data_IF_597062273746
#
_entry.id   IF_597062273746
#
_cell.length_a   1.000
_cell.length_b   1.000
_cell.length_c   1.000
_cell.angle_alpha   90.00
_cell.angle_beta   90.00
_cell.angle_gamma   90.00
#
_symmetry.space_group_name_H-M   'P 1'
#
loop_
_entity.id
_entity.type
_entity.pdbx_description
1 polymer ?
#
# COMPACT_ATOMS: atom_id res chain seq x y z
N UNK A 1 18.15 21.64 -19.09
CA UNK A 1 16.60 21.84 -18.16
C UNK A 1 16.50 21.10 -17.22
N UNK A 2 15.66 22.11 -16.35
CA UNK A 2 15.78 21.26 -14.93
C UNK A 2 15.03 19.96 -14.48
N UNK A 3 15.90 19.38 -13.75
CA UNK A 3 15.18 18.00 -13.56
C UNK A 3 13.86 18.08 -12.94
N UNK A 4 13.14 18.80 -12.32
CA UNK A 4 11.96 19.06 -12.22
C UNK A 4 10.61 18.52 -13.54
N UNK A 5 11.27 19.72 -14.40
CA UNK A 5 10.76 20.08 -15.89
C UNK A 5 11.25 18.69 -16.24
N UNK A 6 11.63 18.46 -16.35
CA UNK A 6 11.92 16.95 -17.16
C UNK A 6 11.16 15.76 -16.34
N UNK A 7 10.92 15.66 -15.00
CA UNK A 7 10.11 15.00 -14.46
C UNK A 7 8.69 15.13 -14.54
N UNK A 8 8.00 16.35 -14.50
CA UNK A 8 7.30 16.82 -14.66
C UNK A 8 6.45 16.65 -16.11
N UNK A 9 6.91 16.78 -17.16
CA UNK A 9 7.01 15.93 -18.78
C UNK A 9 6.46 14.73 -18.63
N UNK A 10 7.84 13.76 -17.89
CA UNK A 10 7.39 12.29 -18.01
C UNK A 10 6.18 11.82 -17.47
N UNK A 11 5.75 12.64 -16.22
CA UNK A 11 4.87 11.88 -15.27
C UNK A 11 3.50 12.08 -16.01
N UNK A 12 3.23 13.32 -16.60
CA UNK A 12 1.99 13.48 -17.52
C UNK A 12 2.42 13.42 -18.77
N UNK A 13 2.21 12.12 -19.78
CA UNK A 13 2.70 12.13 -20.96
C UNK A 13 1.37 12.51 -22.22
N UNK A 14 2.00 13.33 -22.55
CA UNK A 14 1.10 13.51 -24.07
C UNK A 14 0.24 12.65 -24.74
N UNK A 15 1.30 11.51 -25.06
CA UNK A 15 0.59 10.19 -25.80
C UNK A 15 1.41 8.93 -25.36
N UNK A 16 0.49 8.01 -25.28
CA UNK A 16 1.11 6.23 -25.02
C UNK A 16 0.68 5.73 -26.76
N UNK A 17 2.13 4.96 -26.25
CA UNK A 17 2.30 4.06 -27.22
C UNK A 17 1.23 2.74 -27.40
N UNK A 18 0.38 2.46 -28.17
CA UNK A 18 -0.47 1.59 -28.16
C UNK A 18 -0.30 0.12 -27.82
N UNK A 19 0.94 -0.54 -28.18
CA UNK A 19 1.56 -1.51 -27.88
C UNK A 19 2.09 -1.65 -26.11
N UNK A 20 2.12 -0.56 -25.71
CA UNK A 20 2.34 -0.62 -23.88
C UNK A 20 0.84 -0.81 -23.27
N UNK A 21 -0.22 -0.94 -24.47
CA UNK A 21 -1.70 -1.21 -23.62
C UNK A 21 -2.57 -2.25 -23.86
N UNK A 22 -1.49 -3.05 -24.66
CA UNK A 22 -1.32 -4.53 -25.17
C UNK A 22 -1.65 -5.09 -24.05
N UNK A 23 -2.88 -5.72 -23.88
CA UNK A 23 -3.12 -7.02 -22.41
C UNK A 23 -2.25 -8.06 -22.52
N UNK A 24 -2.16 -8.62 -23.31
CA UNK A 24 -1.62 -9.94 -23.98
C UNK A 24 -0.17 -10.09 -22.85
N UNK A 25 0.61 -9.04 -22.83
CA UNK A 25 2.27 -8.89 -22.27
C UNK A 25 1.96 -8.71 -20.49
N UNK A 26 1.50 -7.49 -20.62
CA UNK A 26 1.46 -7.05 -18.83
C UNK A 26 0.01 -7.40 -18.02
N UNK A 27 -0.77 -7.66 -18.70
CA UNK A 27 -1.92 -7.84 -18.28
C UNK A 27 -2.53 -6.57 -17.37
N UNK A 28 -1.82 -5.29 -17.37
CA UNK A 28 -2.12 -3.86 -17.08
C UNK A 28 -2.00 -4.18 -15.72
N UNK A 29 -1.38 -5.23 -15.34
CA UNK A 29 -1.32 -6.09 -13.41
C UNK A 29 -0.60 -4.39 -12.83
N UNK A 30 0.48 -3.56 -13.04
CA UNK A 30 0.75 -2.49 -12.62
C UNK A 30 -0.04 -1.51 -12.40
N UNK A 31 -1.28 -1.48 -13.40
CA UNK A 31 -1.77 0.14 -13.37
C UNK A 31 -3.12 -0.36 -12.42
N UNK A 32 -3.70 -1.75 -12.86
CA UNK A 32 -4.65 -2.02 -11.81
C UNK A 32 -4.32 -2.14 -10.05
N UNK A 33 -3.03 -2.22 -9.77
CA UNK A 33 -2.56 -2.14 -8.64
C UNK A 33 -2.40 -1.27 -8.03
N UNK A 34 -2.13 -0.03 -8.98
CA UNK A 34 -2.36 1.52 -8.67
C UNK A 34 -3.59 1.96 -8.51
N UNK A 35 -4.29 1.34 -9.33
CA UNK A 35 -6.16 1.76 -9.50
C UNK A 35 -6.90 1.31 -8.21
N UNK A 36 -6.34 0.17 -7.75
CA UNK A 36 -6.66 -0.51 -6.43
C UNK A 36 -6.13 0.50 -4.75
N UNK A 37 -4.66 0.95 -5.21
CA UNK A 37 -4.46 1.98 -4.06
C UNK A 37 -5.06 3.69 -4.28
N UNK A 38 -5.75 3.94 -5.86
CA UNK A 38 -6.51 5.26 -5.36
C UNK A 38 -7.65 5.15 -4.46
N UNK A 39 -8.27 3.59 -4.82
CA UNK A 39 -9.67 3.00 -3.96
C UNK A 39 -9.67 3.13 -2.84
N UNK A 40 -8.28 2.34 -2.73
CA UNK A 40 -7.86 2.78 -0.75
C UNK A 40 -7.83 4.40 -0.21
N UNK A 41 -7.07 5.07 -1.03
CA UNK A 41 -7.67 6.49 -0.53
C UNK A 41 -8.45 7.13 -0.14
N UNK A 42 -9.47 6.82 -1.26
CA UNK A 42 -10.67 7.31 -1.20
C UNK A 42 -11.60 6.90 -0.13
N UNK A 43 -11.56 5.39 -0.04
CA UNK A 43 -12.04 4.82 0.85
C UNK A 43 -11.37 5.11 2.43
N UNK A 44 -10.37 4.90 2.60
CA UNK A 44 -9.46 5.37 3.51
C UNK A 44 -9.88 6.65 3.66
N UNK A 45 -9.86 7.37 3.35
CA UNK A 45 -10.55 9.03 4.31
C UNK A 45 -11.76 8.80 4.12
N UNK A 46 -12.75 8.30 3.58
CA UNK A 46 -14.30 8.45 4.19
C UNK A 46 -14.24 7.74 5.53
N UNK A 47 -13.75 6.50 5.34
CA UNK A 47 -13.70 5.23 6.61
C UNK A 47 -13.05 6.41 8.34
N UNK A 48 -12.10 7.65 7.99
CA UNK A 48 -11.73 8.23 8.65
C UNK A 48 -12.51 9.16 9.45
N UNK A 49 -13.74 9.90 8.86
CA UNK A 49 -14.92 10.20 9.33
C UNK A 49 -15.35 9.56 10.70
N UNK A 50 -15.32 8.30 10.20
CA UNK A 50 -16.01 7.99 11.51
C UNK A 50 -15.43 7.33 12.57
N UNK A 51 -14.11 6.71 12.02
CA UNK A 51 -12.87 5.77 13.10
C UNK A 51 -12.08 6.88 14.19
N UNK A 52 -12.22 5.54 15.61
CA UNK A 52 -11.65 6.44 16.45
C UNK A 52 -10.68 5.60 16.91
N UNK A 53 -9.09 6.14 16.83
CA UNK A 53 -8.59 5.41 17.13
C UNK A 53 -8.02 5.23 18.86
N UNK A 54 -8.72 4.70 19.26
CA UNK A 54 -8.80 4.69 20.72
C UNK A 54 -8.84 2.89 20.88
N UNK A 55 -8.13 2.11 21.63
CA UNK A 55 -8.50 0.69 22.22
C UNK A 55 -9.72 0.67 23.00
N UNK A 56 -10.82 1.27 23.38
CA UNK A 56 -12.22 0.97 23.77
C UNK A 56 -13.21 1.66 22.97
N UNK A 57 -13.13 2.38 22.07
CA UNK A 57 -13.76 2.89 21.25
C UNK A 57 -13.36 2.48 19.50
N UNK A 58 -12.56 2.37 19.33
CA UNK A 58 -12.19 1.38 17.91
C UNK A 58 -13.16 0.60 17.49
N UNK A 59 -13.50 -0.65 18.25
CA UNK A 59 -14.16 -1.97 17.27
C UNK A 59 -15.48 -0.86 17.38
N UNK A 60 -16.07 -0.59 18.83
CA UNK A 60 -17.06 0.29 18.54
C UNK A 60 -17.97 1.10 17.45
N UNK A 61 -16.78 2.06 17.07
CA UNK A 61 -16.66 3.16 16.04
C UNK A 61 -17.29 2.30 14.82
N UNK A 62 -16.26 1.12 14.57
CA UNK A 62 -16.66 0.15 13.23
C UNK A 62 -17.98 0.05 13.30
N UNK A 63 -18.56 -0.83 14.18
CA UNK A 63 -19.95 -1.31 14.45
C UNK A 63 -21.11 -0.34 13.84
N UNK A 64 -20.50 1.39 14.88
CA UNK A 64 -21.17 1.98 14.08
C UNK A 64 -21.55 2.95 12.95
N UNK A 65 -20.21 2.54 12.31
CA UNK A 65 -20.01 2.57 10.51
C UNK A 65 -20.93 1.71 10.18
N UNK A 66 -20.64 0.19 10.14
CA UNK A 66 -21.56 -0.27 9.34
C UNK A 66 -23.35 -0.40 9.58
N UNK A 67 -23.69 0.10 11.13
CA UNK A 67 -24.95 -0.42 10.93
C UNK A 67 -25.31 1.22 11.07
N UNK A 68 -25.02 2.67 11.08
CA UNK A 68 -25.67 3.37 11.30
C UNK A 68 -25.18 5.07 9.96
N UNK A 69 -24.25 4.32 9.21
CA UNK A 69 -23.85 5.24 8.26
C UNK A 69 -23.78 4.92 6.77
N UNK A 70 -24.87 5.76 6.48
CA UNK A 70 -25.09 5.64 4.95
C UNK A 70 -24.16 4.78 3.90
N UNK A 71 -23.92 3.58 3.20
CA UNK A 71 -23.13 3.05 2.42
C UNK A 71 -21.54 2.39 3.29
N UNK A 72 -21.91 3.10 4.70
CA UNK A 72 -20.83 2.44 5.94
C UNK A 72 -20.31 1.16 5.34
N UNK A 73 -21.23 0.37 6.07
CA UNK A 73 -20.65 -1.12 5.79
C UNK A 73 -19.79 -1.86 4.43
N UNK A 74 -21.05 -0.76 3.06
CA UNK A 74 -20.39 -1.39 1.70
C UNK A 74 -18.91 -0.74 1.53
N UNK A 75 -18.51 0.54 1.90
CA UNK A 75 -17.08 1.37 2.11
C UNK A 75 -16.24 0.78 2.52
N UNK A 76 -16.30 -0.02 3.58
CA UNK A 76 -15.79 -0.40 5.05
C UNK A 76 -15.06 -2.10 4.05
N UNK A 77 -15.90 -2.86 3.43
CA UNK A 77 -16.17 -3.96 2.51
C UNK A 77 -15.23 -3.81 0.82
N UNK A 78 -15.60 -2.72 0.74
CA UNK A 78 -14.78 -1.74 -0.60
C UNK A 78 -13.24 -1.63 -0.45
N UNK A 79 -12.97 -0.96 0.90
CA UNK A 79 -11.80 -0.62 1.36
C UNK A 79 -10.58 -2.09 1.64
N UNK A 80 -11.87 -2.83 2.12
CA UNK A 80 -10.51 -4.19 2.27
C UNK A 80 -10.61 -5.27 1.63
N UNK A 81 -11.19 -5.54 0.56
CA UNK A 81 -11.66 -6.28 -0.89
C UNK A 81 -10.10 -5.26 -1.82
N UNK A 82 -10.02 -4.00 -1.29
CA UNK A 82 -9.19 -3.09 -2.37
C UNK A 82 -7.86 -3.19 -2.16
N UNK A 83 -7.89 -3.78 -0.63
CA UNK A 83 -6.44 -4.25 0.11
C UNK A 83 -6.14 -5.17 -0.45
N UNK A 84 -6.71 -6.57 -0.45
CA UNK A 84 -6.32 -8.20 -1.26
C UNK A 84 -6.28 -7.85 -2.66
N UNK A 85 -6.79 -6.72 -3.50
CA UNK A 85 -6.67 -6.88 -4.85
C UNK A 85 -5.69 -6.18 -5.22
N UNK A 86 -4.78 -5.47 -4.48
CA UNK A 86 -3.92 -4.52 -4.43
C UNK A 86 -2.57 -5.80 -3.86
N UNK A 87 -2.52 -6.25 -2.75
CA UNK A 87 -1.63 -7.45 -2.39
C UNK A 87 -1.89 -8.05 -3.67
N UNK A 88 -2.84 -8.68 -4.23
CA UNK A 88 -2.49 -9.94 -5.33
C UNK A 88 -2.19 -9.03 -6.51
N UNK A 89 -2.64 -8.03 -7.23
CA UNK A 89 -2.15 -7.30 -8.11
C UNK A 89 -0.53 -7.09 -8.00
N UNK A 90 0.07 -6.43 -6.96
CA UNK A 90 1.23 -6.30 -7.15
C UNK A 90 2.09 -7.71 -6.73
N UNK A 91 2.03 -8.41 -6.55
CA UNK A 91 2.56 -9.80 -6.16
C UNK A 91 2.32 -10.37 -7.93
N UNK A 92 1.37 -10.64 -8.29
CA UNK A 92 1.35 -11.23 -9.91
C UNK A 92 2.31 -10.01 -10.53
N UNK A 93 2.37 -8.74 -10.66
CA UNK A 93 2.70 -7.81 -11.42
C UNK A 93 4.28 -8.49 -11.27
N UNK A 94 4.83 -8.05 -9.92
CA UNK A 94 6.50 -8.99 -9.55
C UNK A 94 6.57 -10.15 -10.38
N UNK A 95 6.03 -11.09 -10.00
CA UNK A 95 6.07 -12.41 -10.77
C UNK A 95 6.27 -12.44 -12.56
N UNK A 96 5.51 -11.53 -12.69
CA UNK A 96 5.19 -11.13 -14.69
C UNK A 96 6.47 -10.30 -14.32
N UNK A 97 7.25 -9.25 -13.91
CA UNK A 97 8.05 -8.73 -14.26
C UNK A 97 9.98 -9.68 -13.62
N UNK A 98 9.55 -11.08 -13.22
CA UNK A 98 10.76 -11.83 -12.84
C UNK A 98 10.68 -12.56 -14.01
N UNK A 99 9.45 -13.31 -14.33
CA UNK A 99 8.99 -14.17 -15.28
C UNK A 99 9.59 -13.33 -17.17
N UNK A 100 9.24 -12.24 -17.33
CA UNK A 100 9.76 -11.74 -18.69
C UNK A 100 10.89 -10.95 -18.72
N UNK A 101 12.07 -11.58 -17.46
CA UNK A 101 13.10 -10.58 -16.97
C UNK A 101 13.53 -9.50 -16.89
N UNK A 102 12.32 -8.57 -16.90
CA UNK A 102 12.34 -7.25 -17.37
C UNK A 102 13.24 -6.51 -16.12
N UNK A 103 13.39 -7.01 -15.39
CA UNK A 103 14.47 -6.93 -13.77
C UNK A 103 14.97 -6.03 -13.87
N UNK A 104 16.26 -7.14 -14.78
CA UNK A 104 17.37 -6.97 -15.70
C UNK A 104 17.85 -6.15 -16.38
N UNK A 105 16.90 -5.47 -16.97
CA UNK A 105 17.18 -4.42 -17.88
C UNK A 105 16.68 -3.26 -17.37
N UNK A 106 15.81 -3.26 -15.79
CA UNK A 106 15.67 -1.98 -15.11
C UNK A 106 15.89 -2.49 -14.18
N UNK A 107 17.38 -2.25 -13.79
CA UNK A 107 17.52 -2.74 -12.35
C UNK A 107 16.92 -1.58 -11.15
N UNK A 108 16.97 -0.63 -11.46
CA UNK A 108 16.88 0.62 -10.47
C UNK A 108 15.07 0.83 -10.07
N UNK A 109 14.59 0.54 -11.50
CA UNK A 109 12.87 0.44 -10.92
C UNK A 109 12.56 -0.84 -10.43
N UNK A 110 13.28 -1.84 -10.60
CA UNK A 110 13.06 -3.04 -10.00
C UNK A 110 13.34 -3.39 -8.64
N UNK A 111 14.36 -2.46 -7.86
CA UNK A 111 14.37 -2.08 -6.78
C UNK A 111 12.85 -0.96 -6.01
N UNK A 112 12.88 -0.24 -7.03
CA UNK A 112 11.38 0.90 -5.95
C UNK A 112 10.72 -0.34 -6.50
N UNK A 113 10.34 -1.52 -7.53
CA UNK A 113 9.32 -2.30 -7.32
C UNK A 113 9.16 -3.17 -5.90
N UNK A 114 10.09 -3.53 -5.67
CA UNK A 114 10.38 -4.00 -4.26
C UNK A 114 9.73 -3.31 -3.25
N UNK A 115 10.43 -2.40 -2.73
CA UNK A 115 9.88 -1.66 -1.79
C UNK A 115 8.57 -1.18 -1.50
N UNK A 116 8.22 -1.03 -3.33
CA UNK A 116 6.65 -0.56 -3.30
C UNK A 116 5.93 -2.41 -2.72
N UNK A 117 6.19 -2.84 -2.73
CA UNK A 117 5.53 -4.12 -2.70
C UNK A 117 5.55 -4.63 -1.10
N UNK A 118 7.30 -4.49 -0.70
CA UNK A 118 6.89 -4.84 0.83
C UNK A 118 6.21 -3.15 1.95
N UNK A 119 6.12 -1.95 1.32
CA UNK A 119 5.38 -0.82 1.48
C UNK A 119 3.69 -1.53 1.87
N UNK A 120 3.30 -2.46 0.63
CA UNK A 120 1.91 -2.50 0.43
C UNK A 120 1.65 -3.49 1.31
N UNK A 121 2.54 -4.71 1.65
CA UNK A 121 2.41 -5.57 3.04
C UNK A 121 2.51 -4.75 4.37
N UNK A 122 3.28 -3.61 4.42
CA UNK A 122 3.12 -3.04 5.47
C UNK A 122 2.16 -2.20 5.85
N UNK A 123 1.43 -1.64 4.49
CA UNK A 123 0.32 -1.11 5.06
C UNK A 123 -1.26 -1.97 5.05
N UNK A 124 -1.08 -3.24 4.43
CA UNK A 124 -2.28 -4.00 4.83
C UNK A 124 -1.83 -4.99 7.05
N UNK A 125 -0.55 -4.70 6.72
CA UNK A 125 -0.65 -5.28 7.94
C UNK A 125 -1.09 -3.96 9.23
N UNK A 126 -0.48 -2.72 9.00
CA UNK A 126 -1.06 -1.73 9.90
C UNK A 126 -2.16 -1.25 9.82
N UNK A 127 -2.75 -1.69 8.92
CA UNK A 127 -4.50 -1.17 8.68
C UNK A 127 -5.41 -2.40 9.14
N UNK A 128 -4.51 -3.80 9.16
CA UNK A 128 -5.33 -4.94 10.42
C UNK A 128 -5.41 -4.87 11.37
N UNK A 129 -4.52 -4.06 12.59
CA UNK A 129 -5.02 -3.89 13.61
C UNK A 129 -5.96 -2.78 14.19
N UNK A 130 -6.44 -2.42 13.07
CA UNK A 130 -7.25 -0.89 13.55
C UNK A 130 -8.50 -1.12 13.78
N UNK A 131 -9.43 -2.19 13.17
CA UNK A 131 -10.36 -2.87 13.90
C UNK A 131 -10.56 -3.33 15.39
N UNK A 132 -9.84 -3.51 15.58
CA UNK A 132 -9.53 -3.99 17.40
C UNK A 132 -10.32 -5.40 17.52
N UNK A 133 -10.71 -6.48 16.80
CA UNK A 133 -11.02 -7.38 16.98
C UNK A 133 -10.15 -8.70 17.88
N UNK A 134 -10.52 -9.68 17.95
CA UNK A 134 -9.62 -10.40 18.50
C UNK A 134 -8.90 -11.02 17.54
N UNK A 135 -9.50 -11.34 16.29
CA UNK A 135 -8.48 -11.78 15.10
C UNK A 135 -7.30 -10.73 14.22
N UNK A 136 -7.40 -9.62 15.06
CA UNK A 136 -6.63 -8.28 14.42
C UNK A 136 -5.81 -8.06 15.69
N UNK A 137 -5.92 -8.24 16.82
CA UNK A 137 -5.13 -8.29 18.29
C UNK A 137 -3.93 -9.48 18.34
N UNK A 138 -4.76 -10.61 17.80
CA UNK A 138 -3.73 -12.02 17.62
C UNK A 138 -2.32 -11.75 16.61
N UNK A 139 -3.15 -11.54 15.69
CA UNK A 139 -2.47 -11.62 14.46
C UNK A 139 -0.91 -10.28 14.36
N UNK A 140 -1.31 -8.87 15.09
CA UNK A 140 -0.51 -8.21 14.80
C UNK A 140 0.31 -8.64 15.99
N UNK A 141 0.11 -9.27 17.28
CA UNK A 141 0.75 -9.85 18.35
C UNK A 141 2.01 -10.85 17.75
N UNK A 142 1.24 -11.82 16.98
CA UNK A 142 2.38 -13.00 16.42
C UNK A 142 3.09 -11.90 15.58
N UNK A 143 2.95 -11.20 14.56
CA UNK A 143 3.74 -10.03 13.70
C UNK A 143 4.62 -9.20 14.66
N UNK A 144 4.50 -9.01 15.60
CA UNK A 144 5.70 -7.87 16.77
C UNK A 144 6.57 -9.37 17.45
N UNK A 145 5.96 -10.68 17.36
CA UNK A 145 6.68 -11.48 18.37
C UNK A 145 8.20 -11.79 17.09
N UNK A 146 7.47 -12.10 16.13
CA UNK A 146 8.30 -12.53 14.77
C UNK A 146 9.42 -11.24 14.00
N UNK A 147 9.00 -9.91 14.90
CA UNK A 147 10.05 -8.98 15.04
C UNK A 147 10.68 -8.58 15.66
N UNK A 148 10.72 -9.31 16.65
CA UNK A 148 11.51 -9.36 18.10
C UNK A 148 12.92 -10.24 17.23
N UNK A 149 12.90 -10.91 16.42
CA UNK A 149 13.94 -12.26 15.60
C UNK A 149 14.93 -11.37 15.41
N UNK A 150 14.49 -10.30 14.17
CA UNK A 150 15.58 -9.06 13.69
C UNK A 150 16.63 -8.82 14.57
N UNK A 151 18.33 -8.54 13.84
CA UNK A 151 18.86 -7.35 14.75
C UNK A 151 18.06 -6.43 15.16
N UNK A 152 18.08 -5.76 16.09
CA UNK A 152 17.66 -4.93 16.44
C UNK A 152 16.08 -4.51 16.42
N UNK A 153 15.46 -6.15 17.04
CA UNK A 153 13.69 -6.35 16.50
C UNK A 153 13.11 -6.03 17.65
N UNK A 154 13.60 -5.93 19.35
CA UNK A 154 12.92 -5.78 20.28
C UNK A 154 13.00 -3.77 20.15
N UNK A 155 13.85 -3.24 19.73
CA UNK A 155 14.18 -1.47 19.75
C UNK A 155 13.21 -1.18 18.51
N UNK A 156 12.76 -1.65 17.72
CA UNK A 156 11.77 -1.72 16.55
C UNK A 156 10.45 -1.44 17.34
N UNK A 157 10.52 -2.67 18.07
CA UNK A 157 9.40 -3.07 18.17
C UNK A 157 8.76 -2.25 19.87
N UNK A 158 9.78 -1.70 20.71
CA UNK A 158 9.23 -0.54 21.61
C UNK A 158 8.95 0.89 20.79
N UNK A 159 9.83 0.81 19.78
CA UNK A 159 9.08 2.34 19.19
C UNK A 159 7.89 2.46 17.89
N UNK A 160 7.67 0.62 17.73
CA UNK A 160 6.24 1.03 17.16
C UNK A 160 5.07 0.66 18.13
N UNK A 161 5.01 -0.07 18.93
CA UNK A 161 4.22 -0.68 20.04
C UNK A 161 4.77 -0.63 21.91
N UNK A 162 4.87 0.83 21.98
CA UNK A 162 5.86 1.24 23.32
C UNK A 162 4.84 0.63 24.77
N UNK A 163 3.83 0.49 24.65
CA UNK A 163 2.26 -0.02 25.29
C UNK A 163 2.10 -1.63 25.53
N UNK A 164 2.76 -2.38 24.46
CA UNK A 164 1.88 -3.29 23.50
C UNK A 164 0.86 -3.57 22.77
N UNK A 165 0.45 -4.40 21.83
CA UNK A 165 -0.95 -4.83 21.28
C UNK A 165 -1.88 -4.46 22.06
N UNK A 166 -3.02 -3.86 21.44
CA UNK A 166 -3.94 -3.37 22.51
C UNK A 166 -3.82 -1.99 23.07
N UNK A 167 -2.67 -1.43 23.70
CA UNK A 167 -2.21 -0.03 24.18
C UNK A 167 -2.83 1.09 23.08
N UNK A 168 -3.11 1.99 23.89
CA UNK A 168 -3.44 3.40 22.98
C UNK A 168 -2.39 3.69 22.07
N UNK A 169 -0.99 4.01 22.81
CA UNK A 169 0.03 4.74 22.06
C UNK A 169 0.53 3.80 20.73
N UNK A 170 0.45 2.43 21.20
CA UNK A 170 0.38 1.65 19.93
C UNK A 170 -0.35 1.55 18.71
N UNK A 171 -1.48 1.69 19.04
CA UNK A 171 -2.78 1.88 18.17
C UNK A 171 -2.50 3.04 17.26
N UNK A 172 -2.53 4.59 18.42
CA UNK A 172 -2.27 5.78 17.65
C UNK A 172 -1.17 5.60 16.47
N UNK A 173 -0.05 4.50 17.14
CA UNK A 173 1.35 4.73 16.06
C UNK A 173 0.99 4.53 14.94
N UNK A 174 0.05 2.67 14.66
CA UNK A 174 -0.74 2.01 13.67
C UNK A 174 -1.57 2.89 12.95
N UNK A 175 -2.02 3.80 13.63
CA UNK A 175 -3.32 4.02 12.49
C UNK A 175 -2.54 5.57 11.96
N UNK A 176 -1.46 6.11 12.87
CA UNK A 176 -0.70 7.34 11.89
C UNK A 176 0.55 6.98 10.71
N UNK A 177 0.47 5.35 10.69
CA UNK A 177 1.26 4.74 9.70
C UNK A 177 0.46 4.44 9.25
N UNK A 178 -0.38 3.93 9.17
CA UNK A 178 -1.39 2.88 7.93
C UNK A 178 -2.27 4.08 7.27
N UNK A 179 -2.45 5.44 7.63
CA UNK A 179 -3.41 6.34 7.16
C UNK A 179 -2.26 7.53 6.65
N UNK A 180 -1.07 7.48 7.08
CA UNK A 180 -0.21 8.94 6.46
C UNK A 180 1.03 8.71 5.90
N UNK A 181 1.82 7.96 6.75
CA UNK A 181 3.67 7.44 6.46
C UNK A 181 3.55 6.33 5.63
N UNK A 182 2.84 5.73 5.79
CA UNK A 182 2.30 4.43 4.79
C UNK A 182 2.48 4.50 3.14
N UNK A 183 1.11 5.43 3.34
CA UNK A 183 -0.01 5.67 1.94
C UNK A 183 1.08 6.86 1.27
N UNK A 184 1.48 7.89 1.62
CA UNK A 184 2.45 9.00 1.47
C UNK A 184 3.68 8.26 0.64
N UNK A 185 4.29 7.76 1.58
CA UNK A 185 5.48 6.43 0.95
C UNK A 185 5.46 5.68 -0.78
N UNK A 186 4.38 5.05 -0.28
CA UNK A 186 3.55 4.11 -1.62
C UNK A 186 2.99 5.45 -2.65
N UNK A 187 2.94 6.35 -2.01
CA UNK A 187 2.61 7.81 -3.76
C UNK A 187 3.84 8.14 -4.32
N UNK A 188 4.42 8.47 -3.30
CA UNK A 188 5.47 8.81 -3.52
C UNK A 188 6.76 8.15 -4.67
N UNK A 189 6.83 7.01 -4.32
CA UNK A 189 7.42 5.76 -4.79
C UNK A 189 6.92 5.44 -6.18
N UNK A 190 5.61 5.25 -6.28
CA UNK A 190 4.95 5.20 -6.99
C UNK A 190 4.82 6.72 -8.13
N UNK A 191 4.80 7.27 -8.17
CA UNK A 191 5.70 8.62 -8.58
C UNK A 191 7.07 8.56 -9.42
N UNK A 192 7.74 8.52 -8.29
CA UNK A 192 9.29 7.85 -9.07
C UNK A 192 9.51 6.35 -10.16
N UNK A 193 8.57 5.43 -9.72
CA UNK A 193 8.52 4.06 -10.72
C UNK A 193 7.50 4.56 -11.92
N UNK A 194 6.57 5.30 -11.80
CA UNK A 194 6.06 5.52 -13.12
C UNK A 194 6.73 6.45 -14.17
N UNK A 195 7.62 7.56 -13.40
CA UNK A 195 9.04 8.22 -14.29
C UNK A 195 9.57 7.66 -14.73
N UNK A 196 10.45 6.29 -14.01
CA UNK A 196 11.26 5.92 -14.41
C UNK A 196 11.02 4.78 -15.96
N UNK A 197 9.73 4.22 -15.50
CA UNK A 197 9.21 3.40 -16.86
C UNK A 197 9.09 3.96 -17.84
N UNK A 198 8.73 5.76 -17.74
CA UNK A 198 8.32 6.70 -18.98
C UNK A 198 9.87 6.87 -19.61
N UNK A 199 10.50 7.19 -18.59
CA UNK A 199 12.26 7.71 -19.08
C UNK A 199 12.61 6.78 -20.15
N UNK A 200 12.60 5.01 -19.86
CA UNK A 200 13.05 4.15 -20.06
C UNK A 200 12.38 3.78 -20.79
N UNK A 201 11.60 4.68 -21.96
CA UNK A 201 11.28 4.06 -23.13
C UNK A 201 9.63 3.39 -23.12
N UNK A 202 9.42 3.12 -22.13
CA UNK A 202 7.38 2.88 -21.82
C UNK A 202 8.14 1.28 -21.44
N UNK A 203 6.73 0.71 -21.40
CA UNK A 203 6.30 -0.51 -20.58
C UNK A 203 7.07 -1.64 -21.11
N UNK A 204 7.40 -1.75 -22.36
CA UNK A 204 8.59 -2.73 -22.75
C UNK A 204 9.66 -2.58 -23.16
N UNK A 205 10.56 -3.30 -22.31
CA UNK A 205 12.18 -2.85 -22.63
C UNK A 205 12.82 -3.36 -23.11
N UNK A 206 12.46 -3.99 -24.63
CA UNK A 206 13.27 -5.40 -25.20
C UNK A 206 13.06 -4.52 -26.75
N UNK A 207 11.97 -3.15 -26.93
CA UNK A 207 11.25 -2.14 -28.09
C UNK A 207 12.00 -1.26 -27.73
#
# INVERSE_FOLDING_TARGET
MSFVKEFIKHLFPRFILKENLKITYTFCLGGLAFSAFIVLIVTGVLLMFYYVPHPEHAYNSILYLEENVFLGKYIRNLHRLSSHALLILIFLHTVRVVLTGAFKVRSYNWIVGLLLMFLSIVAGYTGYLLPMDQLAYWATQTGMEILKLVPLGDEIVNLIAPDGVGGFMTLSRFYTLHIVIVPMSIFLLSMIHFYRIRKDKGVLPYL
#
